data_IF_182824709472
#
_entry.id   IF_182824709472
#
_cell.length_a   1.000
_cell.length_b   1.000
_cell.length_c   1.000
_cell.angle_alpha   90.00
_cell.angle_beta   90.00
_cell.angle_gamma   90.00
#
_symmetry.space_group_name_H-M   'P 1'
#
loop_
_entity.id
_entity.type
_entity.pdbx_description
1 polymer ?
#
# COMPACT_ATOMS: atom_id res chain seq x y z
N UNK A 1 63.84 -10.71 -14.86
CA UNK A 1 63.03 -11.58 -14.18
C UNK A 1 61.49 -10.67 -14.91
N UNK A 2 60.82 -12.24 -15.09
CA UNK A 2 59.10 -12.11 -15.50
C UNK A 2 58.30 -10.83 -16.38
N UNK A 3 58.06 -10.95 -17.55
CA UNK A 3 57.15 -11.28 -18.19
C UNK A 3 55.74 -10.18 -17.97
N UNK A 4 55.06 -9.60 -18.82
CA UNK A 4 54.50 -10.01 -20.17
C UNK A 4 53.65 -8.06 -19.87
N UNK A 5 53.61 -8.04 -21.28
CA UNK A 5 52.91 -7.37 -22.30
C UNK A 5 51.43 -7.11 -22.16
N UNK A 6 50.61 -5.87 -22.58
CA UNK A 6 51.11 -4.94 -24.02
C UNK A 6 49.64 -4.35 -23.88
N UNK A 7 49.58 -3.20 -24.51
CA UNK A 7 48.58 -3.00 -25.28
C UNK A 7 46.93 -2.27 -24.47
N UNK A 8 46.38 -1.55 -24.83
CA UNK A 8 46.09 0.10 -25.64
C UNK A 8 45.37 -0.55 -25.99
N UNK A 9 44.60 0.56 -26.86
CA UNK A 9 43.60 1.25 -27.45
C UNK A 9 41.93 1.03 -27.74
N UNK A 10 41.17 2.13 -27.08
CA UNK A 10 40.34 3.03 -28.00
C UNK A 10 39.08 2.13 -28.65
N UNK A 11 37.99 2.60 -28.68
CA UNK A 11 36.33 2.52 -29.38
C UNK A 11 35.87 1.43 -29.29
N UNK A 12 34.82 1.60 -29.14
CA UNK A 12 33.75 1.40 -29.51
C UNK A 12 32.58 2.38 -29.15
N UNK A 13 32.14 3.30 -30.56
CA UNK A 13 30.92 4.11 -30.19
C UNK A 13 29.85 2.89 -30.51
N UNK A 14 28.37 3.58 -29.94
CA UNK A 14 27.26 3.19 -30.45
C UNK A 14 26.69 1.55 -29.83
N UNK A 15 26.45 1.21 -28.63
CA UNK A 15 24.58 0.53 -28.62
C UNK A 15 23.96 1.10 -28.05
N UNK A 16 23.48 2.16 -28.28
CA UNK A 16 22.04 2.49 -27.59
C UNK A 16 21.49 1.40 -27.19
N UNK A 17 20.74 0.72 -25.87
CA UNK A 17 20.13 -0.34 -26.02
C UNK A 17 18.81 -0.35 -25.91
N UNK A 18 18.09 0.42 -27.25
CA UNK A 18 17.14 -0.26 -27.47
C UNK A 18 17.15 -1.57 -26.92
N UNK A 19 15.79 -1.50 -25.43
CA UNK A 19 15.34 -2.64 -25.50
C UNK A 19 14.09 -2.46 -26.34
N UNK A 20 14.12 -2.74 -27.66
CA UNK A 20 13.26 -2.95 -28.14
C UNK A 20 12.08 -4.28 -27.70
N UNK A 21 10.93 -3.13 -27.43
CA UNK A 21 9.90 -3.77 -26.21
C UNK A 21 9.04 -5.03 -27.60
N UNK A 22 9.57 -6.30 -27.14
CA UNK A 22 8.89 -7.67 -27.91
C UNK A 22 7.23 -7.23 -27.53
N UNK A 23 6.96 -5.76 -28.43
CA UNK A 23 5.49 -6.39 -28.22
C UNK A 23 4.91 -7.62 -29.10
N UNK A 24 4.63 -8.50 -28.17
CA UNK A 24 3.45 -9.55 -28.57
C UNK A 24 2.64 -8.69 -28.38
N UNK A 25 2.35 -8.79 -29.87
CA UNK A 25 0.58 -8.54 -29.70
C UNK A 25 -0.44 -9.53 -29.49
N UNK A 26 -0.57 -9.21 -27.82
CA UNK A 26 -1.52 -10.42 -27.10
C UNK A 26 -2.87 -9.60 -27.61
N UNK A 27 -3.22 -10.69 -28.93
CA UNK A 27 -4.60 -10.76 -29.29
C UNK A 27 -5.54 -11.92 -28.10
N UNK A 28 -5.85 -10.42 -27.03
CA UNK A 28 -6.99 -10.87 -25.86
C UNK A 28 -8.00 -10.13 -25.57
N UNK A 29 -9.27 -10.25 -26.00
CA UNK A 29 -10.18 -9.24 -25.61
C UNK A 29 -10.40 -8.75 -24.01
N UNK A 30 -11.04 -7.62 -23.76
CA UNK A 30 -10.94 -6.98 -22.51
C UNK A 30 -11.13 -8.05 -21.10
N UNK A 31 -11.94 -8.86 -21.21
CA UNK A 31 -12.35 -9.85 -19.96
C UNK A 31 -11.40 -10.75 -19.74
N UNK A 32 -10.65 -11.12 -20.81
CA UNK A 32 -9.57 -11.85 -20.58
C UNK A 32 -8.37 -11.00 -19.94
N UNK A 33 -8.08 -10.36 -20.18
CA UNK A 33 -6.98 -9.43 -19.48
C UNK A 33 -6.94 -9.01 -17.98
N UNK A 34 -8.72 -8.37 -17.71
CA UNK A 34 -9.19 -8.66 -16.58
C UNK A 34 -8.90 -9.63 -16.12
N UNK A 35 -9.19 -11.07 -16.37
CA UNK A 35 -8.98 -12.20 -16.15
C UNK A 35 -7.39 -12.87 -15.45
N UNK A 36 -6.54 -12.33 -16.55
CA UNK A 36 -5.16 -12.50 -16.21
C UNK A 36 -4.86 -11.37 -15.02
N UNK A 37 -5.32 -9.98 -14.83
CA UNK A 37 -4.97 -9.33 -13.74
C UNK A 37 -5.39 -10.24 -12.87
N UNK A 38 -6.88 -10.27 -12.16
CA UNK A 38 -7.41 -10.67 -11.31
C UNK A 38 -6.49 -12.20 -10.76
N UNK A 39 -6.16 -12.91 -11.67
CA UNK A 39 -5.40 -13.89 -11.16
C UNK A 39 -3.76 -13.98 -10.91
N UNK A 40 -3.07 -12.85 -11.39
CA UNK A 40 -1.65 -12.31 -11.02
C UNK A 40 -1.47 -11.44 -9.70
N UNK A 41 -2.63 -10.77 -9.93
CA UNK A 41 -3.36 -9.84 -8.60
C UNK A 41 -3.07 -11.23 -7.19
N UNK A 42 -4.21 -12.13 -7.42
CA UNK A 42 -4.21 -13.12 -6.24
C UNK A 42 -3.05 -13.65 -5.98
N UNK A 43 -2.21 -14.31 -7.10
CA UNK A 43 -1.24 -14.53 -7.02
C UNK A 43 0.23 -14.24 -6.01
N UNK A 44 0.35 -12.72 -6.13
CA UNK A 44 0.90 -11.67 -5.58
C UNK A 44 0.05 -11.71 -4.65
N UNK A 45 -0.93 -11.24 -3.97
CA UNK A 45 -1.35 -10.99 -2.86
C UNK A 45 -1.51 -12.38 -1.88
N UNK A 46 -1.79 -13.52 -2.04
CA UNK A 46 -1.29 -14.74 -1.65
C UNK A 46 0.24 -14.51 -0.96
N UNK A 47 1.09 -14.46 -1.82
CA UNK A 47 2.76 -14.21 -1.72
C UNK A 47 3.04 -12.97 -0.30
N UNK A 48 2.27 -12.08 -0.66
CA UNK A 48 2.42 -10.74 0.52
C UNK A 48 1.41 -10.50 1.55
N UNK A 49 0.23 -11.68 1.50
CA UNK A 49 -0.27 -11.59 3.14
C UNK A 49 -0.07 -13.26 3.69
N UNK A 50 0.86 -13.53 3.42
CA UNK A 50 1.31 -14.82 4.02
C UNK A 50 2.62 -14.23 4.72
N UNK A 51 3.31 -13.53 4.26
CA UNK A 51 4.63 -13.20 4.61
C UNK A 51 4.48 -11.60 5.77
N UNK A 52 2.99 -11.22 5.60
CA UNK A 52 2.87 -9.70 6.42
C UNK A 52 2.18 -10.42 7.29
N UNK A 53 1.19 -11.56 7.57
CA UNK A 53 0.78 -12.20 8.86
C UNK A 53 1.61 -12.63 9.95
N UNK A 54 3.08 -13.09 9.61
CA UNK A 54 4.17 -13.59 10.58
C UNK A 54 5.25 -12.10 11.09
N UNK A 55 4.95 -11.45 10.56
CA UNK A 55 5.80 -10.52 10.90
C UNK A 55 5.65 -9.27 12.27
N UNK A 56 4.03 -10.20 12.22
CA UNK A 56 3.67 -8.62 13.03
C UNK A 56 2.62 -8.99 14.64
N UNK A 57 2.43 -10.20 14.74
CA UNK A 57 2.30 -10.15 16.36
C UNK A 57 0.84 -9.46 16.85
N UNK A 58 -0.14 -9.75 15.90
CA UNK A 58 -1.57 -9.38 15.90
C UNK A 58 -2.17 -10.86 15.26
N UNK A 59 -2.54 -11.71 16.64
CA UNK A 59 -3.87 -12.51 16.10
C UNK A 59 -4.51 -12.09 14.92
N UNK A 60 -4.87 -12.40 14.30
CA UNK A 60 -5.82 -13.50 13.41
C UNK A 60 -7.20 -12.67 12.94
N UNK A 61 -7.67 -11.43 13.17
CA UNK A 61 -9.24 -11.32 13.18
C UNK A 61 -9.19 -10.64 11.55
N UNK A 62 -9.59 -11.25 11.20
CA UNK A 62 -10.13 -10.81 9.67
C UNK A 62 -10.89 -9.69 9.81
N UNK A 63 -9.87 -8.64 9.02
CA UNK A 63 -10.55 -7.44 8.51
C UNK A 63 -12.56 -6.81 8.09
N UNK A 64 -12.94 -7.03 9.91
CA UNK A 64 -14.16 -6.89 9.72
C UNK A 64 -14.85 -5.56 9.08
N UNK A 65 -14.41 -4.75 8.49
CA UNK A 65 -14.38 -3.76 8.14
C UNK A 65 -14.37 -3.79 6.18
N UNK A 66 -14.30 -5.02 5.64
CA UNK A 66 -14.43 -5.25 4.13
C UNK A 66 -15.16 -5.55 3.79
N UNK A 67 -15.61 -5.30 2.12
CA UNK A 67 -17.20 -5.40 1.56
C UNK A 67 -16.72 -5.80 1.28
N UNK A 68 -17.84 -7.25 0.65
CA UNK A 68 -18.28 -7.97 -0.43
C UNK A 68 -18.71 -7.39 -1.46
N UNK A 69 -17.82 -7.62 -2.67
CA UNK A 69 -18.96 -7.26 -4.25
C UNK A 69 -18.44 -8.64 -4.97
N UNK A 70 -19.54 -9.62 -5.59
CA UNK A 70 -19.72 -10.57 -6.01
C UNK A 70 -17.98 -11.42 -5.77
N UNK A 71 -17.84 -11.63 -4.24
CA UNK A 71 -17.74 -12.74 -4.16
C UNK A 71 -16.09 -12.44 -3.57
N UNK A 72 -15.95 -11.02 -4.14
CA UNK A 72 -14.21 -10.42 -4.19
C UNK A 72 -14.30 -9.26 -2.54
N UNK A 73 -13.58 -9.11 -1.44
CA UNK A 73 -13.27 -8.28 -0.20
C UNK A 73 -12.45 -7.02 -0.62
N UNK A 74 -13.08 -6.21 -0.32
CA UNK A 74 -12.06 -4.80 -0.80
C UNK A 74 -12.19 -3.70 0.82
N UNK A 75 -11.29 -2.90 0.95
CA UNK A 75 -11.47 -2.40 1.32
C UNK A 75 -12.25 -0.82 1.62
N UNK A 76 -13.15 -0.36 2.64
CA UNK A 76 -13.93 0.76 2.06
C UNK A 76 -13.08 1.51 1.22
N UNK A 77 -13.97 2.45 0.40
CA UNK A 77 -13.05 3.96 -0.18
C UNK A 77 -13.60 4.70 0.46
N UNK A 78 -13.14 5.29 1.27
CA UNK A 78 -13.06 6.88 1.82
C UNK A 78 -12.66 7.98 1.14
N UNK A 79 -13.66 8.93 1.21
CA UNK A 79 -13.58 10.23 0.15
C UNK A 79 -13.86 11.59 1.38
N UNK A 80 -13.85 11.04 2.67
CA UNK A 80 -14.01 12.36 3.39
C UNK A 80 -12.80 12.24 4.54
N UNK A 81 -12.35 13.25 4.52
CA UNK A 81 -11.24 13.54 5.98
C UNK A 81 -11.93 14.14 7.24
N UNK A 82 -12.22 13.19 7.95
CA UNK A 82 -12.34 13.51 9.31
C UNK A 82 -11.46 13.85 10.41
N UNK A 83 -10.59 13.29 10.32
CA UNK A 83 -8.79 13.67 11.61
C UNK A 83 -8.54 15.12 11.68
N UNK A 84 -9.09 15.58 13.39
CA UNK A 84 -8.85 16.65 14.06
C UNK A 84 -7.40 16.49 14.54
N UNK A 85 -6.67 15.95 14.49
CA UNK A 85 -5.33 16.02 14.99
C UNK A 85 -4.08 16.90 13.85
N UNK A 86 -3.12 16.87 13.53
CA UNK A 86 -2.09 17.55 12.84
C UNK A 86 -1.87 16.52 11.62
N UNK A 87 -1.92 16.16 10.72
CA UNK A 87 -1.65 14.85 9.77
C UNK A 87 -1.33 15.43 8.41
N UNK A 88 -1.03 16.73 8.43
CA UNK A 88 -0.14 17.12 7.09
C UNK A 88 1.07 16.42 6.89
N UNK A 89 2.00 15.66 7.63
CA UNK A 89 3.40 15.25 7.38
C UNK A 89 2.53 13.59 7.12
N UNK A 90 1.24 13.07 7.70
CA UNK A 90 0.80 11.71 7.38
C UNK A 90 0.28 11.61 6.13
N UNK A 91 -0.11 12.71 5.55
CA UNK A 91 -0.71 12.74 4.01
C UNK A 91 0.37 13.02 3.15
N UNK A 92 1.73 13.45 3.61
CA UNK A 92 2.64 14.16 2.36
C UNK A 92 3.83 12.13 2.56
N UNK A 93 3.36 11.89 3.87
CA UNK A 93 4.41 10.92 3.93
C UNK A 93 3.56 9.45 2.45
N UNK A 94 2.30 9.09 3.05
CA UNK A 94 1.55 8.36 2.06
C UNK A 94 1.76 8.87 0.24
N UNK A 95 1.60 10.18 0.48
CA UNK A 95 1.82 9.90 -0.83
C UNK A 95 3.06 9.90 -1.33
N UNK A 96 3.94 10.20 -0.78
CA UNK A 96 5.70 9.86 -1.07
C UNK A 96 5.63 8.25 -1.02
N UNK A 97 5.57 7.51 -0.13
CA UNK A 97 5.47 6.19 -0.41
C UNK A 97 4.64 5.21 -1.54
N UNK A 98 3.30 5.78 -1.63
CA UNK A 98 2.52 5.18 -2.50
C UNK A 98 3.00 5.94 -3.77
N UNK A 99 3.63 6.73 -4.12
CA UNK A 99 4.11 7.52 -5.48
C UNK A 99 5.76 6.21 -5.89
N UNK A 100 6.30 6.01 -4.89
CA UNK A 100 7.13 5.37 -5.05
C UNK A 100 6.85 3.96 -5.65
N UNK A 101 6.00 3.07 -5.26
CA UNK A 101 5.20 2.27 -5.33
C UNK A 101 4.34 1.81 -6.86
N UNK A 102 3.43 2.52 -7.14
CA UNK A 102 3.11 3.19 -8.12
C UNK A 102 3.10 4.33 -8.62
N UNK A 103 4.17 4.53 -9.35
CA UNK A 103 4.93 5.56 -10.04
C UNK A 103 3.50 6.38 -11.13
N UNK A 104 2.89 4.96 -11.63
CA UNK A 104 2.10 5.13 -13.20
C UNK A 104 0.87 6.17 -12.71
N UNK A 105 0.10 5.52 -11.43
CA UNK A 105 -1.27 5.71 -10.71
C UNK A 105 -1.35 7.27 -10.25
N UNK A 106 -2.15 7.83 -10.45
CA UNK A 106 -2.46 9.03 -10.29
C UNK A 106 -3.60 8.81 -9.36
N UNK A 107 -3.02 9.75 -8.18
CA UNK A 107 -3.84 9.74 -6.71
C UNK A 107 -4.99 10.43 -6.81
N UNK A 108 -5.79 10.43 -6.57
CA UNK A 108 -7.31 11.19 -6.18
C UNK A 108 -7.82 11.51 -5.06
N UNK A 109 -7.64 10.95 -4.33
CA UNK A 109 -7.33 11.29 -2.78
C UNK A 109 -7.01 11.15 -1.67
N UNK A 110 -6.40 11.61 -0.36
CA UNK A 110 -5.60 11.31 0.41
C UNK A 110 -6.81 11.30 1.42
N UNK A 111 -6.99 10.49 2.70
CA UNK A 111 -7.84 10.82 3.71
C UNK A 111 -7.57 10.29 5.14
N UNK A 112 -8.05 10.65 5.82
CA UNK A 112 -7.95 9.69 7.36
C UNK A 112 -9.35 9.70 7.43
N UNK A 113 -10.30 8.48 7.66
CA UNK A 113 -11.58 8.62 7.93
C UNK A 113 -11.83 8.68 9.52
N UNK A 114 -10.78 8.69 10.60
CA UNK A 114 -10.85 8.36 11.61
C UNK A 114 -10.70 9.72 12.43
N UNK A 115 -12.20 10.25 13.16
CA UNK A 115 -11.92 11.06 13.99
C UNK A 115 -10.56 11.94 14.84
N UNK A 116 -10.08 10.83 15.24
CA UNK A 116 -9.43 10.74 16.49
C UNK A 116 -8.21 9.48 16.45
N UNK A 117 -7.30 9.54 17.08
CA UNK A 117 -6.58 8.16 17.41
C UNK A 117 -7.42 7.34 17.59
N UNK A 118 -7.28 5.84 17.11
CA UNK A 118 -7.77 4.54 17.65
C UNK A 118 -6.38 4.61 18.86
N UNK A 119 -7.32 4.26 20.51
CA UNK A 119 -6.29 4.06 21.52
C UNK A 119 -6.33 2.87 22.10
N UNK A 120 -5.21 1.99 22.51
CA UNK A 120 -5.62 0.78 23.20
C UNK A 120 -4.08 1.01 24.49
N UNK A 121 -4.58 0.05 25.26
CA UNK A 121 -3.72 -0.47 26.58
C UNK A 121 -3.51 -1.53 26.10
N UNK A 122 -1.78 -1.54 25.94
CA UNK A 122 -1.04 -2.82 26.49
C UNK A 122 -0.63 -3.13 27.64
N UNK A 123 -1.22 -4.65 28.19
CA UNK A 123 -1.29 -5.29 29.78
C UNK A 123 0.01 -6.31 29.15
N UNK A 124 0.69 -6.15 30.34
CA UNK A 124 1.86 -7.18 30.70
C UNK A 124 1.36 -7.87 32.31
N UNK A 125 1.73 -8.69 32.84
CA UNK A 125 1.07 -9.27 33.61
C UNK A 125 0.42 -8.42 34.74
N UNK A 126 -0.98 -8.29 34.54
CA UNK A 126 -1.82 -7.21 34.89
C UNK A 126 -1.56 -6.27 34.91
N UNK A 127 -0.14 -5.79 34.82
CA UNK A 127 0.21 -4.31 34.43
C UNK A 127 -0.29 -3.39 33.25
N UNK A 128 -0.62 -2.24 32.98
CA UNK A 128 -0.37 -0.85 32.07
C UNK A 128 1.15 -1.01 31.97
N UNK A 129 1.73 -1.74 30.66
CA UNK A 129 2.83 -1.81 30.13
C UNK A 129 3.00 -0.39 29.15
N UNK A 130 2.10 -0.03 28.63
CA UNK A 130 2.22 1.25 27.55
C UNK A 130 0.72 1.52 27.31
N UNK A 131 0.74 2.63 26.33
CA UNK A 131 -0.24 3.15 25.97
C UNK A 131 -0.11 3.17 24.26
N UNK A 132 -0.88 2.48 23.75
CA UNK A 132 -0.75 2.55 21.78
C UNK A 132 -1.61 3.12 21.41
N UNK A 133 -1.38 4.04 20.16
CA UNK A 133 -2.46 4.92 19.30
C UNK A 133 -2.10 4.61 17.78
N UNK A 134 -3.47 4.41 17.18
CA UNK A 134 -3.03 3.82 15.51
C UNK A 134 -4.49 4.66 15.04
N UNK A 135 -3.89 5.62 13.71
CA UNK A 135 -4.35 5.64 13.17
C UNK A 135 -4.05 5.63 11.45
N UNK A 136 -5.15 5.15 10.45
CA UNK A 136 -5.11 4.32 9.17
C UNK A 136 -5.30 5.66 8.37
N UNK A 137 -4.21 5.81 7.41
CA UNK A 137 -4.30 7.03 6.29
C UNK A 137 -4.53 5.81 4.85
N UNK A 138 -5.64 6.41 4.05
CA UNK A 138 -5.91 5.86 2.81
C UNK A 138 -5.65 6.73 1.91
N UNK A 139 -5.21 6.17 0.56
CA UNK A 139 -4.89 6.82 -0.44
C UNK A 139 -5.89 5.78 -1.40
N UNK A 140 -6.55 6.70 -2.22
CA UNK A 140 -6.97 6.18 -3.83
C UNK A 140 -6.46 6.50 -5.19
N UNK A 141 -6.02 6.27 -5.17
CA UNK A 141 -5.35 6.58 -7.10
C UNK A 141 -5.88 5.54 -7.58
N UNK A 142 -6.02 6.66 -9.07
CA UNK A 142 -6.58 5.98 -10.87
C UNK A 142 -5.37 5.27 -11.11
N UNK A 143 -5.42 3.89 -11.88
CA UNK A 143 -4.66 3.28 -12.38
C UNK A 143 -5.44 3.46 -14.05
N UNK A 144 -4.93 4.01 -14.58
CA UNK A 144 -4.86 4.26 -15.69
C UNK A 144 -7.05 4.52 -16.48
N UNK A 145 -6.64 4.06 -17.24
CA UNK A 145 -8.24 3.81 -17.30
C UNK A 145 -9.57 2.64 -16.51
N UNK A 146 -8.53 1.65 -16.40
CA UNK A 146 -8.97 0.56 -15.92
C UNK A 146 -9.69 0.13 -14.03
N UNK A 147 -9.08 1.03 -13.69
CA UNK A 147 -9.75 0.98 -12.62
C UNK A 147 -8.81 2.02 -11.62
N UNK A 148 -8.63 1.43 -10.12
CA UNK A 148 -8.50 2.48 -8.70
C UNK A 148 -7.96 1.43 -7.96
N UNK A 149 -6.90 1.85 -7.10
CA UNK A 149 -5.69 1.29 -6.15
C UNK A 149 -6.22 2.11 -4.77
N UNK A 150 -6.92 1.43 -4.05
CA UNK A 150 -7.30 1.88 -2.71
C UNK A 150 -5.99 1.08 -1.76
N UNK A 151 -5.11 1.80 -0.94
CA UNK A 151 -4.10 1.70 -0.45
C UNK A 151 -4.66 2.58 0.96
N UNK A 152 -4.35 1.26 2.36
CA UNK A 152 -4.12 1.46 3.24
C UNK A 152 -2.88 2.03 4.27
N UNK A 153 -2.46 2.61 5.07
CA UNK A 153 -1.07 3.16 5.59
C UNK A 153 -1.54 3.27 7.20
N UNK A 154 -1.02 2.61 7.94
CA UNK A 154 -0.85 2.46 9.24
C UNK A 154 0.08 3.76 9.88
N UNK A 155 -0.02 4.50 11.16
CA UNK A 155 0.68 5.25 11.71
C UNK A 155 0.20 4.72 13.08
N UNK A 156 1.51 4.56 14.12
CA UNK A 156 1.84 3.64 15.39
C UNK A 156 2.14 4.60 15.95
N UNK A 157 1.96 4.92 17.38
CA UNK A 157 2.42 5.66 18.56
C UNK A 157 2.32 4.73 20.21
N UNK A 158 3.29 4.97 20.61
CA UNK A 158 3.46 4.38 22.16
C UNK A 158 4.09 5.41 23.32
N UNK A 159 3.66 4.64 24.31
CA UNK A 159 3.91 5.97 25.05
C UNK A 159 4.23 4.90 26.59
N UNK A 160 4.97 4.76 27.23
CA UNK A 160 5.25 4.12 28.43
C UNK A 160 3.91 5.34 29.36
N UNK A 161 3.20 4.48 30.56
CA UNK A 161 2.57 5.32 31.86
C UNK A 161 3.74 7.01 32.56
N UNK A 162 3.61 7.56 32.45
CA UNK A 162 4.06 9.15 32.61
C UNK A 162 5.02 10.12 31.79
N UNK A 163 5.10 8.69 30.42
CA UNK A 163 5.80 9.60 29.48
C UNK A 163 4.74 10.09 28.78
N UNK A 164 6.41 11.27 27.08
CA UNK A 164 5.67 11.41 26.60
C UNK A 164 5.02 10.51 25.07
N UNK A 165 4.10 10.91 23.96
CA UNK A 165 3.91 10.17 22.82
C UNK A 165 5.42 9.63 21.78
N UNK A 166 5.82 8.71 22.12
CA UNK A 166 6.84 8.27 21.17
C UNK A 166 6.41 7.98 20.00
N UNK A 167 6.93 7.96 18.40
CA UNK A 167 6.47 6.88 17.62
C UNK A 167 7.97 6.23 17.57
N UNK A 168 7.62 5.60 16.76
CA UNK A 168 8.35 4.18 16.91
C UNK A 168 9.13 4.50 15.67
N UNK A 169 10.40 3.67 16.06
CA UNK A 169 11.78 3.82 15.16
C UNK A 169 11.43 2.80 14.19
N UNK A 170 11.47 3.72 12.43
CA UNK A 170 10.83 3.27 11.31
C UNK A 170 9.71 4.04 10.58
N UNK A 171 9.52 5.15 11.13
CA UNK A 171 8.64 5.83 11.07
C UNK A 171 7.80 6.50 9.58
N UNK A 172 7.22 6.29 9.19
CA UNK A 172 6.36 6.80 7.89
C UNK A 172 6.19 5.98 6.63
N UNK A 173 5.30 5.60 6.24
CA UNK A 173 3.89 5.31 6.63
C UNK A 173 3.87 3.43 6.70
N UNK A 174 3.64 2.67 7.12
CA UNK A 174 3.84 1.37 7.48
C UNK A 174 2.13 1.10 6.36
N UNK A 175 3.02 0.51 5.11
CA UNK A 175 1.87 -0.22 4.60
C UNK A 175 1.50 -1.09 4.60
N UNK A 176 0.03 -1.19 4.80
CA UNK A 176 -0.80 -2.44 5.49
C UNK A 176 -1.33 -3.46 4.14
N UNK A 177 -2.05 -2.77 2.99
CA UNK A 177 -2.63 -3.40 2.12
C UNK A 177 -3.03 -2.50 0.98
N UNK A 178 -3.20 -3.12 -0.09
CA UNK A 178 -3.76 -2.13 -1.37
C UNK A 178 -4.56 -3.23 -1.62
N UNK A 179 -6.16 -2.61 -2.77
CA UNK A 179 -6.46 -3.05 -3.46
C UNK A 179 -6.65 -2.94 -4.38
N UNK A 180 -6.58 -3.20 -5.54
CA UNK A 180 -7.14 -2.78 -6.94
C UNK A 180 -8.44 -3.70 -7.33
N UNK A 181 -8.89 -2.45 -7.85
CA UNK A 181 -10.53 -2.24 -8.01
C UNK A 181 -10.60 -1.47 -9.20
N UNK A 182 -11.34 -2.60 -9.46
CA UNK A 182 -12.20 -2.76 -11.29
C UNK A 182 -13.48 -1.57 -11.49
N UNK A 183 -13.10 -0.93 -12.41
CA UNK A 183 -14.16 0.28 -12.51
C UNK A 183 -15.78 -0.43 -12.60
N UNK A 184 -15.48 -1.75 -12.73
CA UNK A 184 -17.41 -2.09 -12.49
C UNK A 184 -17.58 -2.95 -11.00
N UNK A 185 -16.40 -2.98 -10.21
CA UNK A 185 -16.51 -2.87 -8.74
C UNK A 185 -16.72 -1.43 -8.08
N UNK A 186 -15.88 -0.56 -8.20
CA UNK A 186 -15.80 0.87 -8.02
C UNK A 186 -16.95 1.71 -7.16
N UNK A 187 -17.95 1.32 -8.37
CA UNK A 187 -18.83 2.55 -8.14
C UNK A 187 -19.99 1.30 -7.09
N UNK A 188 -20.17 0.51 -6.92
CA UNK A 188 -20.88 0.10 -6.29
C UNK A 188 -20.01 -0.25 -4.78
N UNK A 189 -18.87 -0.44 -4.68
CA UNK A 189 -18.00 -0.12 -3.11
C UNK A 189 -18.16 0.90 -3.15
N UNK A 190 -17.89 1.94 -3.47
CA UNK A 190 -18.12 3.56 -3.18
C UNK A 190 -19.44 3.67 -2.44
N UNK A 191 -20.52 3.25 -3.39
CA UNK A 191 -21.86 3.39 -2.58
C UNK A 191 -22.06 2.69 -1.33
N UNK A 192 -21.55 1.63 -0.88
CA UNK A 192 -21.30 0.50 0.28
C UNK A 192 -20.67 0.91 0.83
N UNK A 193 -19.52 2.28 0.76
CA UNK A 193 -18.50 2.55 1.68
C UNK A 193 -18.77 3.34 2.52
N UNK A 194 -18.64 3.38 4.15
CA UNK A 194 -19.23 4.26 5.04
C UNK A 194 -18.24 5.52 4.78
N UNK A 195 -18.64 6.88 4.28
CA UNK A 195 -18.61 8.12 4.14
C UNK A 195 -17.19 8.16 3.40
#
# INVERSE_FOLDING_TARGET
MKRIITTACTLLLMALSMHAQVYKEVDKTPGERLGTLLKDLKKGMKKTCESLSDLLGLEGKADSTLIEIDGVKYMPVYTVDRFTADSVSMYAACCTDFAARYNVATIVSVTIPQENWLEAVVMEKKKVAMYKRRVYCYVLAKDGKDGYINARYSFTQYRKPGMRWLAPEGYWPKFERADVIPMMHYNRLKKNSPW
#
